data_IF_547122382707
#
_entry.id   IF_547122382707
#
_cell.length_a   1.000
_cell.length_b   1.000
_cell.length_c   1.000
_cell.angle_alpha   90.00
_cell.angle_beta   90.00
_cell.angle_gamma   90.00
#
_symmetry.space_group_name_H-M   'P 1'
#
loop_
_entity.id
_entity.type
_entity.pdbx_description
1 polymer ?
#
# COMPACT_ATOMS: atom_id res chain seq x y z
N UNK A 1 -17.79 10.94 9.06
CA UNK A 1 -16.36 10.93 8.30
C UNK A 1 -16.28 9.54 7.45
N UNK A 2 -15.42 9.61 6.48
CA UNK A 2 -15.26 8.67 5.76
C UNK A 2 -14.48 7.66 6.16
N UNK A 3 -14.97 6.28 6.03
CA UNK A 3 -14.41 5.18 6.86
C UNK A 3 -13.57 4.35 5.17
N UNK A 4 -11.91 4.19 5.47
CA UNK A 4 -11.24 3.79 4.59
C UNK A 4 -11.36 2.76 3.86
N UNK A 5 -11.79 2.02 4.37
CA UNK A 5 -12.45 0.32 4.16
C UNK A 5 -13.54 0.36 3.21
N UNK A 6 -14.33 0.98 3.53
CA UNK A 6 -15.33 1.80 2.98
C UNK A 6 -15.28 2.02 1.68
N UNK A 7 -14.34 3.23 1.22
CA UNK A 7 -13.72 3.56 0.02
C UNK A 7 -13.63 2.75 -0.87
N UNK A 8 -12.25 1.64 0.29
CA UNK A 8 -11.59 0.60 -0.73
C UNK A 8 -12.75 -0.55 -1.18
N UNK A 9 -13.59 -0.48 -0.55
CA UNK A 9 -14.44 -1.75 -0.91
C UNK A 9 -15.45 -1.21 -2.63
N UNK A 10 -15.75 0.04 -2.15
CA UNK A 10 -16.77 1.23 -3.16
C UNK A 10 -15.73 1.36 -4.23
N UNK A 11 -14.67 1.24 -4.71
CA UNK A 11 -13.64 1.53 -5.55
C UNK A 11 -13.41 0.25 -6.31
N UNK A 12 -13.82 -1.32 -5.59
CA UNK A 12 -13.49 -2.26 -6.16
C UNK A 12 -11.67 -2.50 -6.28
N UNK A 13 -11.22 -1.53 -5.59
CA UNK A 13 -9.64 -1.73 -5.40
C UNK A 13 -9.21 -3.23 -5.58
N UNK A 14 -9.44 -4.31 -5.18
CA UNK A 14 -8.71 -5.46 -4.86
C UNK A 14 -8.81 -6.53 -6.21
N UNK A 15 -10.20 -6.42 -6.58
CA UNK A 15 -10.12 -6.77 -8.12
C UNK A 15 -9.09 -6.22 -9.16
N UNK A 16 -9.43 -4.72 -9.20
CA UNK A 16 -8.50 -4.15 -10.17
C UNK A 16 -6.99 -4.63 -10.30
N UNK A 17 -6.72 -4.43 -8.98
CA UNK A 17 -4.90 -4.82 -8.70
C UNK A 17 -4.86 -6.54 -8.87
N UNK A 18 -5.83 -7.27 -8.71
CA UNK A 18 -5.74 -8.34 -9.30
C UNK A 18 -5.68 -9.15 -10.16
N UNK A 19 -6.11 -7.91 -11.41
CA UNK A 19 -6.25 -8.35 -12.74
C UNK A 19 -4.95 -8.03 -13.38
N UNK A 20 -3.69 -7.15 -12.50
CA UNK A 20 -2.34 -6.61 -13.10
C UNK A 20 -1.62 -8.10 -13.39
N UNK A 21 -2.35 -9.16 -12.51
CA UNK A 21 -2.04 -10.62 -12.28
C UNK A 21 -0.65 -10.77 -11.63
N UNK A 22 -0.26 -9.90 -11.01
CA UNK A 22 0.79 -9.98 -10.16
C UNK A 22 0.72 -9.74 -8.18
N UNK A 23 1.68 -10.39 -7.71
CA UNK A 23 1.46 -10.93 -6.38
C UNK A 23 1.31 -8.62 -5.61
N UNK A 24 1.04 -8.59 -4.83
CA UNK A 24 0.83 -7.19 -4.22
C UNK A 24 1.06 -7.56 -2.30
N UNK A 25 0.70 -6.51 -1.48
CA UNK A 25 0.57 -6.59 -0.20
C UNK A 25 0.14 -5.02 -0.17
N UNK A 26 -0.95 -5.00 0.94
CA UNK A 26 -1.11 -3.42 1.27
C UNK A 26 -0.38 -3.14 2.57
N UNK A 27 0.08 -2.86 2.91
CA UNK A 27 1.30 -2.17 4.03
C UNK A 27 1.02 -1.33 4.85
N UNK A 28 1.98 -0.76 5.72
CA UNK A 28 1.45 0.32 6.79
C UNK A 28 0.58 0.34 7.78
N UNK A 29 -0.20 1.41 8.10
CA UNK A 29 -0.87 1.65 8.92
C UNK A 29 -2.12 1.17 8.27
N UNK A 30 -2.64 1.17 7.17
CA UNK A 30 -3.30 0.50 6.59
C UNK A 30 -3.46 -0.77 6.97
N UNK A 31 -2.65 -1.36 6.31
CA UNK A 31 -2.06 -2.69 6.26
C UNK A 31 -2.64 -3.53 7.85
N UNK A 32 -1.65 -2.73 8.98
CA UNK A 32 -1.43 -2.68 10.41
C UNK A 32 -2.43 -2.93 11.19
N UNK A 33 -4.03 -1.56 10.78
CA UNK A 33 -5.08 -1.23 11.39
C UNK A 33 -6.20 -2.92 10.94
N UNK A 34 -5.61 -3.07 9.65
CA UNK A 34 -6.58 -4.13 9.39
C UNK A 34 -6.79 -5.63 9.65
N UNK A 35 -5.09 -6.19 10.21
CA UNK A 35 -4.55 -7.16 10.76
C UNK A 35 -5.10 -6.86 12.48
N UNK A 36 -4.55 -5.74 13.08
CA UNK A 36 -4.80 -5.97 14.08
C UNK A 36 -6.76 -5.79 14.51
N UNK A 37 -7.67 -5.61 13.57
CA UNK A 37 -9.01 -4.91 13.94
C UNK A 37 -9.74 -6.39 13.28
N UNK A 38 -8.95 -7.88 12.62
CA UNK A 38 -9.66 -8.50 11.79
C UNK A 38 -10.44 -9.71 12.99
N UNK A 39 -11.67 -9.08 12.31
CA UNK A 39 -12.84 -10.15 12.50
C UNK A 39 -12.38 -11.95 12.16
N UNK A 40 -11.44 -12.02 10.93
CA UNK A 40 -10.74 -13.55 9.88
C UNK A 40 -10.05 -13.09 9.54
N UNK A 41 -9.01 -14.38 9.57
CA UNK A 41 -7.68 -13.98 8.66
C UNK A 41 -8.06 -14.99 7.79
N UNK A 42 -8.05 -15.74 6.68
CA UNK A 42 -8.23 -16.03 5.68
C UNK A 42 -6.71 -16.56 5.06
N UNK A 43 -5.97 -17.37 5.38
CA UNK A 43 -4.35 -17.42 4.73
C UNK A 43 -4.66 -18.32 3.48
N UNK A 44 -5.52 -19.10 3.43
CA UNK A 44 -5.69 -19.74 2.03
C UNK A 44 -6.15 -18.77 0.64
N UNK A 45 -7.68 -17.76 1.22
CA UNK A 45 -7.71 -17.17 0.22
C UNK A 45 -6.73 -15.28 -0.10
N UNK A 46 -5.66 -15.29 0.95
CA UNK A 46 -5.45 -14.24 1.52
C UNK A 46 -5.93 -13.00 1.48
N UNK A 47 -7.21 -13.46 2.61
CA UNK A 47 -8.29 -12.13 2.94
C UNK A 47 -7.95 -12.18 4.29
N UNK A 48 -8.18 -10.63 4.49
CA UNK A 48 -8.57 -10.23 5.87
C UNK A 48 -9.74 -9.49 5.76
N UNK A 49 -10.37 -9.76 6.77
CA UNK A 49 -11.86 -9.39 6.92
C UNK A 49 -12.06 -8.57 8.37
N UNK A 50 -12.25 -7.07 8.11
CA UNK A 50 -12.79 -6.28 9.01
C UNK A 50 -13.74 -5.93 9.80
N UNK A 51 -14.54 -6.16 10.98
CA UNK A 51 -15.67 -5.77 11.52
C UNK A 51 -16.46 -4.56 10.96
N UNK A 52 -17.67 -4.61 10.29
CA UNK A 52 -18.27 -3.07 9.95
C UNK A 52 -18.26 -2.07 11.09
N UNK A 53 -18.26 -2.39 12.14
CA UNK A 53 -18.06 -1.17 13.12
C UNK A 53 -16.33 -0.77 13.37
N UNK A 54 -15.62 -1.02 12.80
CA UNK A 54 -13.97 -1.08 12.90
C UNK A 54 -13.93 0.28 12.18
N UNK A 55 -13.52 1.40 12.75
CA UNK A 55 -13.37 2.79 12.12
C UNK A 55 -12.02 2.68 12.20
N UNK A 56 -11.85 3.18 10.79
CA UNK A 56 -10.47 4.28 10.28
C UNK A 56 -10.57 5.02 9.11
N UNK A 57 -10.49 6.11 9.71
CA UNK A 57 -11.30 7.42 8.76
C UNK A 57 -9.74 7.65 8.33
N UNK A 58 -10.90 7.62 6.71
CA UNK A 58 -9.93 8.76 5.85
C UNK A 58 -8.39 9.32 6.20
N UNK A 59 -9.31 10.84 7.08
CA UNK A 59 -8.33 11.50 6.94
C UNK A 59 -8.00 11.41 8.62
N UNK A 60 -6.28 11.58 8.79
CA UNK A 60 -5.55 11.89 9.48
C UNK A 60 -6.29 12.93 10.87
N UNK A 61 -5.93 12.74 12.31
CA UNK A 61 -6.32 13.61 12.79
C UNK A 61 -5.60 15.31 12.56
N UNK A 62 -4.36 15.35 11.64
CA UNK A 62 -3.77 16.88 11.42
C UNK A 62 -4.69 16.94 9.88
N UNK A 63 -5.55 16.55 9.46
CA UNK A 63 -6.56 16.66 8.32
C UNK A 63 -5.74 16.34 6.92
N UNK A 64 -5.07 15.06 7.25
CA UNK A 64 -3.84 14.98 6.00
C UNK A 64 -4.80 13.34 5.45
N UNK A 65 -4.88 13.07 4.14
CA UNK A 65 -5.08 12.15 3.75
C UNK A 65 -4.15 11.18 3.81
N UNK A 66 -5.31 10.09 3.85
CA UNK A 66 -4.04 8.59 4.35
C UNK A 66 -3.26 7.91 3.32
N UNK A 67 -2.28 7.41 3.71
CA UNK A 67 -1.48 7.01 2.34
C UNK A 67 -1.67 5.55 1.84
N UNK A 68 -2.22 4.82 1.01
CA UNK A 68 -2.15 3.56 1.06
C UNK A 68 -0.98 2.82 0.27
N UNK A 69 0.03 2.69 1.09
CA UNK A 69 1.09 2.28 0.85
C UNK A 69 0.67 0.53 0.42
N UNK A 70 1.24 0.32 -0.67
CA UNK A 70 1.54 -0.94 -2.00
C UNK A 70 2.80 -1.48 -1.73
N UNK A 71 3.66 -2.47 -1.89
CA UNK A 71 4.21 -3.18 -1.91
C UNK A 71 3.65 -4.26 -3.23
N UNK A 72 4.89 -4.14 -4.85
CA UNK A 72 4.13 -5.01 -5.59
C UNK A 72 5.64 -5.74 -5.86
N UNK A 73 5.54 -7.40 -5.98
CA UNK A 73 6.04 -8.26 -6.09
C UNK A 73 6.63 -8.29 -7.70
N UNK A 74 7.57 -7.10 -7.72
CA UNK A 74 8.17 -6.63 -9.18
C UNK A 74 9.75 -5.64 -9.06
N UNK A 75 10.49 -6.07 -9.57
CA UNK A 75 11.34 -4.63 -9.71
C UNK A 75 10.97 -3.83 -11.43
N UNK A 76 10.49 -4.65 -12.31
CA UNK A 76 10.01 -3.55 -13.54
C UNK A 76 9.71 -2.66 -12.79
N UNK A 77 9.75 -1.15 -13.64
CA UNK A 77 9.44 -0.14 -13.30
C UNK A 77 7.92 0.08 -13.69
N UNK A 78 7.66 -0.11 -14.99
CA UNK A 78 6.47 -0.20 -15.78
C UNK A 78 5.11 -0.97 -14.72
N UNK A 79 5.79 -2.02 -14.31
CA UNK A 79 4.40 -2.97 -13.76
C UNK A 79 4.26 -1.94 -12.03
N UNK A 80 5.13 -1.46 -11.88
CA UNK A 80 5.00 -0.86 -10.38
C UNK A 80 3.87 0.75 -10.54
N UNK A 81 4.36 0.93 -11.57
CA UNK A 81 3.74 2.71 -12.00
C UNK A 81 2.27 2.00 -12.95
N UNK A 82 2.16 0.77 -13.78
CA UNK A 82 0.74 0.42 -13.66
C UNK A 82 0.01 -0.16 -12.52
N UNK A 83 0.50 -0.43 -11.70
CA UNK A 83 -0.32 -0.56 -10.11
C UNK A 83 -0.24 0.85 -9.41
N UNK A 84 0.52 1.82 -9.39
CA UNK A 84 0.19 3.31 -8.76
C UNK A 84 -1.13 3.42 -9.61
N UNK A 85 -1.00 3.65 -11.48
CA UNK A 85 -2.19 4.07 -11.79
C UNK A 85 -3.20 3.67 -11.77
N UNK A 86 -3.41 2.38 -11.46
CA UNK A 86 -4.72 1.24 -11.28
C UNK A 86 -5.10 1.87 -9.87
N UNK A 87 -4.23 2.05 -8.80
CA UNK A 87 -5.21 2.74 -7.59
C UNK A 87 -5.33 4.29 -7.85
N UNK A 88 -4.96 4.77 -8.54
CA UNK A 88 -5.24 6.32 -8.82
C UNK A 88 -6.39 6.33 -9.93
N UNK A 89 -6.65 5.37 -10.74
CA UNK A 89 -7.96 5.63 -11.69
C UNK A 89 -9.14 4.87 -10.78
N UNK A 90 -8.90 3.73 -9.77
CA UNK A 90 -10.38 3.26 -8.96
C UNK A 90 -10.06 4.09 -7.90
N UNK A 91 -9.68 4.68 -7.19
CA UNK A 91 -9.79 5.57 -5.96
C UNK A 91 -9.75 7.18 -6.10
N UNK A 92 -8.79 7.46 -6.47
CA UNK A 92 -8.79 8.71 -7.15
C UNK A 92 -8.05 9.26 -6.18
N UNK A 93 -8.16 10.85 -5.41
CA UNK A 93 -7.56 11.76 -4.45
C UNK A 93 -8.32 11.15 -3.32
N UNK A 94 -9.11 9.89 -2.58
CA UNK A 94 -9.45 9.61 -1.82
C UNK A 94 -7.86 9.26 -0.62
N UNK A 95 -7.11 8.82 -1.27
CA UNK A 95 -5.66 7.99 -0.66
C UNK A 95 -4.52 8.95 -1.24
N UNK A 96 -3.55 8.80 -0.74
CA UNK A 96 -2.37 9.09 -1.30
C UNK A 96 -1.16 8.02 -1.85
N UNK A 97 -1.08 7.58 -2.85
CA UNK A 97 -1.02 6.57 -3.36
C UNK A 97 0.71 5.94 -3.10
N UNK A 98 1.10 4.87 -2.85
CA UNK A 98 1.97 4.81 -2.68
C UNK A 98 2.64 3.57 -2.72
N UNK A 99 3.54 3.48 -3.68
CA UNK A 99 4.05 2.07 -4.52
C UNK A 99 5.14 1.39 -4.81
N UNK A 100 5.63 0.41 -4.19
CA UNK A 100 6.80 0.20 -4.57
C UNK A 100 7.29 -1.13 -4.52
N UNK A 101 8.08 -1.82 -5.87
CA UNK A 101 8.72 -2.89 -6.24
C UNK A 101 9.49 -3.19 -5.13
N UNK A 102 9.36 -4.43 -5.48
CA UNK A 102 10.19 -5.73 -4.43
C UNK A 102 11.02 -6.50 -5.26
N UNK A 103 12.08 -7.21 -4.74
CA UNK A 103 12.35 -8.37 -5.37
C UNK A 103 11.46 -9.52 -4.23
N UNK A 104 11.54 -10.27 -5.11
CA UNK A 104 11.06 -11.83 -4.42
C UNK A 104 12.34 -12.08 -3.59
N UNK A 105 11.85 -12.62 -2.22
CA UNK A 105 12.71 -13.02 -0.93
C UNK A 105 13.99 -13.76 -1.24
N UNK A 106 13.80 -15.36 -2.09
CA UNK A 106 14.10 -16.02 -2.68
C UNK A 106 15.43 -15.63 -3.79
N UNK A 107 14.99 -14.30 -4.46
CA UNK A 107 15.98 -13.75 -5.72
C UNK A 107 16.53 -12.69 -4.96
N UNK A 108 16.31 -12.15 -3.79
CA UNK A 108 17.07 -11.43 -2.74
C UNK A 108 18.54 -11.98 -2.93
N UNK A 109 19.68 -11.12 -3.19
CA UNK A 109 21.08 -11.73 -3.36
C UNK A 109 21.90 -11.02 -2.49
N UNK A 110 21.10 -9.75 -1.59
CA UNK A 110 21.84 -8.73 -0.82
C UNK A 110 21.33 -9.01 0.93
N UNK A 111 20.39 -9.93 1.14
CA UNK A 111 19.51 -9.98 2.21
C UNK A 111 19.10 -8.62 2.81
N UNK A 112 19.24 -7.18 1.99
CA UNK A 112 18.55 -6.59 2.17
C UNK A 112 17.26 -5.97 1.81
N UNK A 113 16.14 -5.38 1.76
CA UNK A 113 14.86 -5.12 1.21
C UNK A 113 15.17 -4.40 0.07
N UNK A 114 15.38 -4.76 -1.59
CA UNK A 114 15.50 -3.92 -2.08
C UNK A 114 14.34 -3.62 -2.99
N UNK A 115 14.35 -2.29 -2.07
CA UNK A 115 12.86 -1.11 -2.75
C UNK A 115 12.97 -0.99 -4.50
N UNK A 116 12.47 -0.73 -5.11
CA UNK A 116 12.41 -0.51 -6.45
C UNK A 116 10.86 0.99 -6.68
N UNK A 117 11.01 2.02 -5.62
CA UNK A 117 9.91 3.10 -5.63
C UNK A 117 10.05 4.65 -5.92
N UNK A 118 9.02 5.04 -6.54
CA UNK A 118 9.52 6.48 -6.66
C UNK A 118 8.76 6.84 -5.65
N UNK A 119 9.39 7.91 -4.50
CA UNK A 119 8.97 8.98 -3.74
C UNK A 119 8.28 9.69 -3.70
N UNK A 120 7.00 10.33 -3.79
CA UNK A 120 6.30 11.40 -3.83
C UNK A 120 7.17 12.59 -2.69
N UNK A 121 7.44 13.87 -2.56
CA UNK A 121 8.24 14.72 -2.01
C UNK A 121 6.87 15.41 -1.72
N UNK A 122 6.60 15.84 -0.83
CA UNK A 122 5.95 17.04 -0.42
C UNK A 122 7.27 17.95 -0.14
N UNK A 123 6.93 19.56 -0.19
CA UNK A 123 8.38 20.23 -0.08
C UNK A 123 8.60 20.29 1.38
N UNK A 124 8.33 19.98 2.26
CA UNK A 124 8.63 20.62 3.30
C UNK A 124 9.42 19.79 4.64
N UNK A 125 10.51 18.87 4.11
CA UNK A 125 11.76 19.03 4.53
C UNK A 125 11.64 18.63 6.12
N UNK A 126 10.93 18.36 6.85
CA UNK A 126 11.23 18.16 8.17
C UNK A 126 11.77 16.43 8.52
N UNK A 127 13.08 16.87 9.72
CA UNK A 127 13.92 15.83 9.62
C UNK A 127 14.24 15.59 11.14
N UNK A 128 12.90 14.10 11.22
CA UNK A 128 12.69 13.35 12.11
C UNK A 128 12.81 11.67 11.90
N UNK A 129 13.21 11.46 10.97
CA UNK A 129 13.25 10.23 10.25
C UNK A 129 15.02 9.36 10.65
N UNK A 130 15.12 8.10 10.48
CA UNK A 130 15.80 7.18 10.32
C UNK A 130 15.79 6.67 9.06
N UNK A 131 17.28 6.93 8.23
CA UNK A 131 17.42 6.54 6.98
C UNK A 131 17.78 5.27 6.83
N UNK A 132 17.24 4.40 6.56
CA UNK A 132 17.22 3.09 5.79
C UNK A 132 17.77 3.53 4.24
N UNK A 133 19.00 3.59 3.92
CA UNK A 133 19.53 3.88 2.48
C UNK A 133 19.80 1.92 2.03
N UNK A 134 18.64 2.38 0.97
CA UNK A 134 18.68 1.30 -0.20
C UNK A 134 19.67 1.52 -1.35
N UNK A 135 20.82 1.24 -1.51
CA UNK A 135 21.78 0.87 -2.27
C UNK A 135 21.19 0.69 -3.86
N UNK A 136 21.17 1.61 -4.33
CA UNK A 136 20.57 1.38 -5.69
C UNK A 136 22.12 1.81 -6.94
N UNK A 137 22.07 0.22 -7.18
CA UNK A 137 23.19 -0.31 -8.12
C UNK A 137 22.65 0.12 -9.67
#
# INVERSE_FOLDING_TARGET
MENIFDIIEKSNLHDRLNDLGGQYVIVGRLGLHAVTNAEEINWGERVVTVGGDTDFPRLRENGTIRDLDTLVCSVNTEVVDEYKKTIVRAIGNEVVASVFGLHQYEKNRRGLLDFTGSRYSDNEGNNDRYEVKADVN
#
